data_IF_019783736971
#
_entry.id   IF_019783736971
#
_cell.length_a   1.000
_cell.length_b   1.000
_cell.length_c   1.000
_cell.angle_alpha   90.00
_cell.angle_beta   90.00
_cell.angle_gamma   90.00
#
_symmetry.space_group_name_H-M   'P 1'
#
loop_
_entity.id
_entity.type
_entity.pdbx_description
1 polymer ?
#
# COMPACT_ATOMS: atom_id res chain seq x y z
N UNK A 1 6.58 25.19 -11.86
CA UNK A 1 7.72 24.32 -11.95
C UNK A 1 8.12 23.80 -10.64
N UNK A 2 7.84 24.45 -9.26
CA UNK A 2 8.08 23.94 -7.89
C UNK A 2 7.26 22.68 -7.34
N UNK A 3 6.02 22.84 -7.98
CA UNK A 3 4.67 21.96 -7.29
C UNK A 3 5.11 21.06 -8.18
N UNK A 4 5.36 20.98 -9.59
CA UNK A 4 5.61 19.77 -10.18
C UNK A 4 7.05 18.66 -9.48
N UNK A 5 8.21 19.38 -9.04
CA UNK A 5 9.18 18.85 -8.74
C UNK A 5 8.66 18.11 -7.26
N UNK A 6 7.99 18.85 -6.39
CA UNK A 6 7.18 18.22 -5.18
C UNK A 6 5.97 17.45 -5.22
N UNK A 7 5.57 17.15 -6.52
CA UNK A 7 4.60 15.91 -6.54
C UNK A 7 6.12 15.07 -7.45
N UNK A 8 6.87 15.11 -8.26
CA UNK A 8 7.56 13.88 -8.23
C UNK A 8 8.36 13.72 -7.64
N UNK A 9 8.79 14.49 -6.67
CA UNK A 9 9.27 14.12 -5.44
C UNK A 9 9.04 13.34 -4.45
N UNK A 10 7.04 13.64 -4.13
CA UNK A 10 6.59 12.81 -3.38
C UNK A 10 6.18 11.57 -3.79
N UNK A 11 5.84 11.82 -5.04
CA UNK A 11 5.78 10.52 -5.69
C UNK A 11 6.52 9.37 -5.94
N UNK A 12 7.91 10.14 -6.44
CA UNK A 12 9.27 9.27 -6.18
C UNK A 12 9.13 9.15 -4.59
N UNK A 13 9.19 9.28 -3.14
CA UNK A 13 9.41 8.82 -1.94
C UNK A 13 8.04 7.90 -1.86
N UNK A 14 7.00 8.37 -1.78
CA UNK A 14 5.84 6.72 -1.61
C UNK A 14 6.49 5.96 -2.49
N UNK A 15 7.12 6.29 -3.99
CA UNK A 15 7.16 4.68 -4.55
C UNK A 15 8.29 4.13 -4.03
N UNK A 16 9.26 4.57 -3.16
CA UNK A 16 10.58 4.07 -2.90
C UNK A 16 10.42 4.07 -1.92
N UNK A 17 9.67 4.07 -1.07
CA UNK A 17 9.31 3.96 0.95
C UNK A 17 9.15 2.33 1.25
N UNK A 18 7.94 1.78 0.34
CA UNK A 18 7.55 0.35 0.57
C UNK A 18 7.70 -0.36 -0.54
N UNK A 19 8.63 -1.04 -0.45
CA UNK A 19 8.67 -2.61 -1.49
C UNK A 19 8.49 -3.53 -0.74
N UNK A 20 7.20 -3.75 -0.42
CA UNK A 20 6.80 -5.47 0.21
C UNK A 20 6.93 -6.52 -0.83
N UNK A 21 7.87 -7.31 -0.61
CA UNK A 21 8.02 -8.48 -0.92
C UNK A 21 6.83 -9.17 -1.03
N UNK A 22 6.96 -10.08 -2.38
CA UNK A 22 5.58 -11.33 -2.61
C UNK A 22 5.51 -12.12 -2.04
N UNK A 23 4.63 -12.58 -1.09
CA UNK A 23 4.67 -13.87 -0.56
C UNK A 23 5.40 -14.91 -0.72
N UNK A 24 5.82 -15.61 0.08
CA UNK A 24 6.90 -16.72 -0.27
C UNK A 24 5.61 -18.00 -0.63
N UNK A 25 6.08 -19.04 -1.85
CA UNK A 25 5.08 -20.09 -1.69
C UNK A 25 5.12 -21.06 -0.22
N UNK A 26 6.06 -20.94 0.53
CA UNK A 26 5.74 -21.94 1.76
C UNK A 26 5.80 -20.97 3.34
N UNK A 27 5.52 -19.62 3.08
CA UNK A 27 4.98 -18.77 4.13
C UNK A 27 3.25 -18.61 3.99
N UNK A 28 3.18 -18.81 5.36
CA UNK A 28 1.67 -18.32 5.63
C UNK A 28 1.31 -17.19 6.22
N UNK A 29 0.25 -17.19 5.42
CA UNK A 29 -0.56 -15.78 5.25
C UNK A 29 -0.18 -14.49 6.74
N UNK A 30 -0.17 -14.93 8.19
CA UNK A 30 -0.25 -14.45 9.40
C UNK A 30 1.50 -13.98 9.25
N UNK A 31 2.50 -14.96 9.12
CA UNK A 31 4.08 -14.84 8.84
C UNK A 31 4.56 -13.79 7.85
N UNK A 32 3.43 -13.38 6.88
CA UNK A 32 4.22 -12.74 5.31
C UNK A 32 3.18 -11.09 6.53
N UNK A 33 1.99 -11.26 6.63
CA UNK A 33 1.69 -10.01 7.01
C UNK A 33 2.97 -9.42 8.09
N UNK A 34 2.95 -9.82 8.96
CA UNK A 34 3.79 -9.40 9.88
C UNK A 34 5.36 -9.19 9.52
N UNK A 35 5.89 -9.67 8.59
CA UNK A 35 6.89 -9.61 7.31
C UNK A 35 6.99 -8.10 7.25
N UNK A 36 5.50 -7.59 6.78
CA UNK A 36 4.78 -6.32 5.52
C UNK A 36 4.75 -5.39 6.50
N UNK A 37 4.24 -5.70 7.86
CA UNK A 37 4.22 -4.80 8.80
C UNK A 37 5.31 -4.48 9.38
N UNK A 38 6.54 -5.19 9.38
CA UNK A 38 7.64 -4.66 9.93
C UNK A 38 8.56 -3.96 8.79
N UNK A 39 8.15 -4.55 7.78
CA UNK A 39 9.19 -3.64 6.48
C UNK A 39 8.30 -2.19 6.73
N UNK A 40 6.64 -1.69 6.88
CA UNK A 40 6.45 -0.65 6.73
C UNK A 40 6.97 -0.09 8.09
N UNK A 41 6.87 -0.62 9.54
CA UNK A 41 7.18 0.23 10.49
C UNK A 41 8.83 0.55 10.25
N UNK A 42 9.75 0.07 9.76
CA UNK A 42 10.88 0.57 9.40
C UNK A 42 11.40 1.90 8.60
N UNK A 43 10.41 1.60 7.80
CA UNK A 43 10.47 2.95 6.75
C UNK A 43 9.93 3.92 7.37
N UNK A 44 8.78 3.54 8.27
CA UNK A 44 8.34 5.10 8.74
C UNK A 44 9.31 5.80 9.52
N UNK A 45 9.89 4.43 10.65
CA UNK A 45 10.49 5.44 11.76
C UNK A 45 12.01 6.13 10.99
N UNK A 46 12.16 5.60 9.61
CA UNK A 46 13.63 6.08 9.12
C UNK A 46 13.06 7.67 8.45
N UNK A 47 11.78 7.97 8.43
CA UNK A 47 11.62 9.30 7.83
C UNK A 47 10.71 10.12 9.18
N UNK A 48 10.33 9.62 10.42
CA UNK A 48 9.88 10.55 11.16
C UNK A 48 11.14 11.50 11.69
N UNK A 49 11.06 12.41 11.66
CA UNK A 49 11.63 13.37 12.29
C UNK A 49 11.50 13.59 13.47
N UNK A 50 11.94 14.59 14.63
CA UNK A 50 11.77 14.25 16.35
C UNK A 50 10.74 14.56 16.49
N UNK A 51 9.79 13.44 17.25
CA UNK A 51 8.78 13.25 17.74
C UNK A 51 8.73 14.48 18.69
N UNK A 52 7.82 15.27 18.52
CA UNK A 52 6.82 16.47 19.61
C UNK A 52 6.72 15.89 20.91
N UNK A 53 6.70 16.64 21.71
CA UNK A 53 6.21 16.84 23.29
C UNK A 53 4.65 16.08 22.88
N UNK A 54 4.02 16.13 22.30
CA UNK A 54 2.68 16.46 22.17
C UNK A 54 2.04 15.22 21.21
N UNK A 55 2.93 14.50 20.55
CA UNK A 55 2.73 13.20 19.57
C UNK A 55 3.40 12.30 20.78
N UNK A 56 4.16 12.63 21.42
CA UNK A 56 4.62 11.38 22.23
C UNK A 56 3.55 11.04 23.61
N UNK A 57 2.56 12.37 24.25
CA UNK A 57 1.83 12.09 24.79
C UNK A 57 0.62 11.47 24.37
N UNK A 58 0.29 11.82 23.50
CA UNK A 58 -0.81 11.03 22.53
C UNK A 58 -0.60 9.53 22.02
N UNK A 59 0.62 9.42 22.12
CA UNK A 59 0.99 8.01 21.35
C UNK A 59 1.32 7.22 23.23
N UNK A 60 1.62 7.77 23.80
CA UNK A 60 0.85 7.27 25.75
C UNK A 60 -0.54 7.40 26.01
N UNK A 61 -1.28 7.87 25.64
CA UNK A 61 -2.85 7.81 25.69
C UNK A 61 -3.36 6.86 24.94
N UNK A 62 -3.06 6.85 23.74
CA UNK A 62 -3.65 5.74 23.12
C UNK A 62 -3.26 3.82 23.31
N UNK A 63 -1.98 4.17 23.67
CA UNK A 63 -1.10 2.65 24.09
C UNK A 63 -2.04 2.21 25.91
N UNK A 64 -2.53 3.63 26.42
CA UNK A 64 -3.20 3.36 27.52
C UNK A 64 -4.57 2.39 27.68
N UNK A 65 -5.14 3.04 26.70
CA UNK A 65 -6.94 2.79 26.02
C UNK A 65 -6.73 1.60 25.42
N UNK A 66 -5.87 1.09 24.53
CA UNK A 66 -5.37 0.15 23.70
C UNK A 66 -5.55 -1.05 25.20
N UNK A 67 -4.43 -0.70 26.65
CA UNK A 67 -4.60 -1.83 27.27
C UNK A 67 -5.70 -2.20 28.17
N UNK A 68 -6.36 -0.88 28.04
CA UNK A 68 -7.87 -1.04 29.11
C UNK A 68 -8.77 -1.89 28.17
N UNK A 69 -8.71 -1.82 27.11
CA UNK A 69 -9.95 -2.45 26.03
C UNK A 69 -9.49 -3.77 26.73
N UNK A 70 -8.01 -3.90 26.46
CA UNK A 70 -7.62 -5.72 26.14
C UNK A 70 -7.87 -6.43 27.22
N UNK A 71 -7.89 -5.82 28.83
CA UNK A 71 -8.17 -6.46 29.84
C UNK A 71 -9.71 -6.69 30.06
N UNK A 72 -10.89 -5.77 29.04
CA UNK A 72 -12.29 -6.66 29.53
C UNK A 72 -12.50 -7.32 28.06
N UNK A 73 -11.33 -7.92 27.13
CA UNK A 73 -11.70 -8.81 26.41
C UNK A 73 -11.12 -10.56 26.93
N UNK A 74 -11.88 -11.69 26.70
CA UNK A 74 -11.56 -12.73 26.92
C UNK A 74 -10.49 -13.29 25.69
N UNK A 75 -9.35 -14.10 25.80
CA UNK A 75 -8.01 -14.54 25.11
C UNK A 75 -9.04 -14.63 24.20
N UNK A 76 -10.23 -15.52 23.46
CA UNK A 76 -10.55 -16.33 22.83
C UNK A 76 -11.27 -14.89 21.74
N UNK A 77 -11.54 -13.77 22.30
CA UNK A 77 -11.99 -12.87 21.56
C UNK A 77 -10.91 -12.10 20.82
N UNK A 78 -9.34 -12.31 21.78
CA UNK A 78 -8.69 -11.29 21.17
C UNK A 78 -7.87 -11.90 20.09
N UNK A 79 -7.86 -12.94 20.02
CA UNK A 79 -7.21 -14.07 19.24
C UNK A 79 -8.79 -14.30 17.67
N UNK A 80 -9.52 -14.02 17.64
CA UNK A 80 -10.82 -13.61 16.47
C UNK A 80 -10.42 -12.71 16.13
N UNK A 81 -10.41 -11.61 16.73
CA UNK A 81 -9.71 -9.77 16.24
C UNK A 81 -8.38 -10.08 15.63
N UNK A 82 -7.35 -10.64 16.11
CA UNK A 82 -5.88 -10.52 15.40
C UNK A 82 -6.15 -11.89 14.09
N UNK A 83 -6.75 -12.75 14.18
CA UNK A 83 -7.22 -13.52 12.85
C UNK A 83 -8.02 -12.70 11.53
N UNK A 84 -9.31 -11.66 12.08
CA UNK A 84 -9.40 -10.57 10.82
C UNK A 84 -8.93 -9.84 10.60
N UNK A 85 -7.95 -9.19 11.43
CA UNK A 85 -7.15 -8.09 11.55
C UNK A 85 -5.86 -8.47 10.58
N UNK A 86 -5.31 -10.03 10.52
CA UNK A 86 -4.78 -10.82 9.95
C UNK A 86 -4.91 -11.03 8.25
N UNK A 87 -6.54 -11.06 8.54
CA UNK A 87 -6.98 -11.32 6.57
C UNK A 87 -7.38 -9.95 6.16
N UNK A 88 -7.37 -9.03 7.02
CA UNK A 88 -8.08 -7.41 6.27
C UNK A 88 -6.53 -6.73 5.78
N UNK A 89 -5.73 -7.18 6.60
CA UNK A 89 -4.09 -6.26 6.26
C UNK A 89 -3.93 -7.80 4.96
N UNK A 90 -3.66 -8.62 4.90
CA UNK A 90 -3.74 -9.76 3.73
C UNK A 90 -4.51 -8.84 2.20
N UNK A 91 -5.46 -8.87 2.89
CA UNK A 91 -6.37 -8.38 1.53
C UNK A 91 -6.10 -7.11 1.03
N UNK A 92 -5.78 -6.05 1.93
CA UNK A 92 -5.12 -4.82 1.44
C UNK A 92 -3.78 -4.91 0.89
N UNK A 93 -3.01 -5.53 1.84
CA UNK A 93 -1.34 -5.85 1.12
C UNK A 93 -1.63 -6.69 -0.75
N UNK A 94 -2.45 -7.37 -0.92
CA UNK A 94 -2.95 -8.35 -2.18
C UNK A 94 -3.00 -7.14 -3.37
N UNK A 95 -4.12 -6.16 -2.84
CA UNK A 95 -4.95 -5.00 -3.18
C UNK A 95 -3.98 -4.20 -4.00
N UNK A 96 -2.62 -3.52 -2.89
CA UNK A 96 -1.88 -2.94 -2.85
C UNK A 96 -0.68 -3.27 -4.13
N UNK A 97 -0.44 -4.40 -4.11
CA UNK A 97 0.67 -5.31 -4.71
C UNK A 97 0.28 -5.04 -5.93
N UNK A 98 -1.54 -5.59 -6.55
CA UNK A 98 -1.68 -5.83 -7.62
C UNK A 98 -1.86 -3.93 -8.39
N UNK A 99 -2.18 -3.28 -7.64
CA UNK A 99 -2.07 -1.63 -8.27
C UNK A 99 -0.57 -1.66 -8.52
N UNK A 100 0.22 -1.52 -7.52
CA UNK A 100 1.54 -1.33 -7.56
C UNK A 100 2.25 -1.85 -8.59
N UNK A 101 2.06 -2.92 -9.40
CA UNK A 101 1.57 -4.05 -10.66
C UNK A 101 1.69 -3.33 -11.72
N UNK A 102 0.52 -3.17 -12.10
CA UNK A 102 -0.18 -2.52 -13.30
C UNK A 102 0.20 -1.07 -13.13
N UNK A 103 0.88 0.18 -12.25
CA UNK A 103 1.45 1.00 -12.66
C UNK A 103 3.21 0.51 -13.46
N UNK A 104 3.58 -0.19 -12.39
CA UNK A 104 4.83 -0.77 -13.25
C UNK A 104 4.42 -0.78 -14.78
N UNK A 105 3.87 -1.88 -14.97
CA UNK A 105 3.63 -2.05 -16.32
C UNK A 105 3.12 -0.94 -17.61
N UNK A 106 2.19 -0.34 -16.75
CA UNK A 106 1.99 0.57 -17.51
C UNK A 106 2.98 1.69 -17.72
N UNK A 107 3.69 2.14 -16.38
CA UNK A 107 5.13 2.82 -16.59
C UNK A 107 6.12 2.37 -17.77
N UNK A 108 6.54 1.36 -17.95
CA UNK A 108 7.35 0.24 -18.51
C UNK A 108 6.68 0.78 -19.90
N UNK A 109 5.96 -0.35 -20.21
CA UNK A 109 4.45 0.63 -21.78
C UNK A 109 5.04 1.83 -22.25
N UNK A 110 4.64 2.70 -21.37
CA UNK A 110 4.43 4.37 -21.75
C UNK A 110 5.71 4.75 -22.24
N UNK A 111 6.76 3.96 -21.97
CA UNK A 111 8.37 4.79 -22.20
C UNK A 111 8.45 3.78 -23.21
N UNK A 112 8.48 2.19 -23.33
CA UNK A 112 8.62 1.59 -24.36
C UNK A 112 7.38 2.65 -25.96
N UNK A 113 6.84 2.70 -25.85
CA UNK A 113 5.45 3.46 -26.47
C UNK A 113 6.33 4.74 -27.57
N UNK A 114 7.28 5.42 -26.45
CA UNK A 114 8.13 6.70 -26.97
C UNK A 114 8.76 6.31 -28.44
N UNK A 115 9.41 4.89 -28.70
CA UNK A 115 10.09 4.83 -29.71
C UNK A 115 9.21 5.03 -30.99
N UNK A 116 7.86 5.28 -30.69
CA UNK A 116 7.03 5.10 -31.93
C UNK A 116 6.31 6.12 -32.46
N UNK A 117 5.94 6.72 -33.80
CA UNK A 117 5.82 7.78 -34.47
C UNK A 117 3.89 8.11 -33.61
N UNK A 118 4.09 9.51 -33.85
CA UNK A 118 2.59 10.17 -33.04
C UNK A 118 1.45 9.17 -33.45
N UNK A 119 1.11 8.47 -34.59
CA UNK A 119 -0.55 7.84 -34.68
C UNK A 119 -0.62 6.61 -34.53
N UNK A 120 0.84 5.91 -34.50
CA UNK A 120 0.56 4.35 -33.73
C UNK A 120 0.52 4.62 -32.33
N UNK A 121 1.28 5.21 -32.22
CA UNK A 121 1.61 6.03 -30.48
C UNK A 121 0.48 6.10 -29.51
N UNK A 122 -0.62 6.77 -30.17
CA UNK A 122 -1.77 7.04 -29.42
C UNK A 122 -2.80 6.06 -29.85
N UNK A 123 -3.01 5.28 -30.48
CA UNK A 123 -3.69 3.84 -30.60
C UNK A 123 -3.22 2.91 -29.16
N UNK A 124 -1.73 2.80 -29.20
CA UNK A 124 -1.14 2.41 -27.80
C UNK A 124 -1.36 2.31 -26.84
N UNK A 125 -1.25 3.86 -26.51
CA UNK A 125 -1.72 4.74 -25.41
C UNK A 125 -3.22 4.63 -25.28
N UNK A 126 -3.95 4.73 -25.98
CA UNK A 126 -5.54 4.42 -25.72
C UNK A 126 -5.77 2.86 -25.29
N UNK A 127 -5.12 1.86 -26.08
CA UNK A 127 -5.45 0.64 -25.43
C UNK A 127 -4.71 0.42 -24.25
N UNK A 128 -3.81 0.95 -24.04
CA UNK A 128 -3.15 0.71 -22.62
C UNK A 128 -3.75 1.32 -21.44
N UNK A 129 -4.34 2.47 -21.43
CA UNK A 129 -5.80 3.37 -20.99
C UNK A 129 -6.80 2.45 -20.60
N UNK A 130 -7.18 1.76 -21.27
CA UNK A 130 -8.53 0.61 -21.69
C UNK A 130 -7.92 -0.10 -21.03
N UNK A 131 -7.05 -0.71 -20.78
CA UNK A 131 -6.45 -2.04 -20.24
C UNK A 131 -6.75 -2.28 -18.63
N UNK A 132 -5.92 -0.86 -18.30
CA UNK A 132 -5.95 -0.91 -16.88
C UNK A 132 -7.64 -0.93 -16.65
N UNK A 133 -8.44 -0.03 -17.03
CA UNK A 133 -9.60 0.34 -16.77
C UNK A 133 -10.35 -0.82 -16.56
N UNK A 134 -10.34 -1.70 -17.29
CA UNK A 134 -10.98 -3.18 -17.45
C UNK A 134 -10.11 -4.11 -16.17
N UNK A 135 -8.69 -3.91 -15.58
CA UNK A 135 -7.76 -5.17 -14.99
C UNK A 135 -8.59 -4.72 -13.76
N UNK A 136 -8.98 -6.30 -13.21
CA UNK A 136 -9.36 -6.53 -12.18
C UNK A 136 -9.08 -5.88 -10.63
N UNK A 137 -7.73 -5.94 -10.56
CA UNK A 137 -7.05 -5.18 -9.53
C UNK A 137 -7.14 -4.19 -9.69
N UNK A 138 -7.54 -3.37 -10.53
CA UNK A 138 -7.74 -2.09 -10.23
C UNK A 138 -9.41 -1.75 -10.29
N UNK A 139 -10.38 -2.57 -11.09
CA UNK A 139 -11.84 -2.19 -10.78
C UNK A 139 -12.59 -2.55 -9.18
N UNK A 140 -11.40 -3.82 -8.75
CA UNK A 140 -11.72 -4.02 -7.29
C UNK A 140 -11.48 -2.87 -6.28
N UNK A 141 -10.53 -1.85 -6.72
CA UNK A 141 -10.28 -0.72 -5.95
C UNK A 141 -11.10 0.52 -6.42
N UNK A 142 -11.80 0.65 -7.57
CA UNK A 142 -13.16 1.56 -7.88
C UNK A 142 -14.53 1.29 -7.17
N UNK A 143 -14.74 -0.10 -7.06
CA UNK A 143 -15.89 -0.38 -6.39
C UNK A 143 -15.82 0.17 -5.13
N UNK A 144 -14.93 0.20 -4.28
CA UNK A 144 -15.04 0.48 -2.81
C UNK A 144 -15.07 1.66 -2.68
N UNK A 145 -14.85 2.90 -3.70
CA UNK A 145 -15.53 4.34 -3.15
C UNK A 145 -16.18 4.55 -3.64
N UNK A 146 -17.33 3.53 -4.46
CA UNK A 146 -18.95 4.04 -4.16
C UNK A 146 -19.86 3.08 -3.60
N UNK A 147 -18.97 2.92 -2.51
CA UNK A 147 -19.53 2.16 -1.44
C UNK A 147 -19.50 2.73 -0.23
#
# INVERSE_FOLDING_TARGET
>A
MHQTKEVIRLETQYWTLVDIPKQEKQETVPAFVLRACAIMEKTQKSGEGVKTSAKLAEEAQDKHKRIERLENMTTSQIDAENTQMTNDLYRLLKKYSGLRNLIRVLKTDYMNSKLYPMFPRYTMLKDMIKDIMLHPDYMEVCHEVDA
#
